data_IF_903912590304
#
_entry.id   IF_903912590304
#
_cell.length_a   1.000
_cell.length_b   1.000
_cell.length_c   1.000
_cell.angle_alpha   90.00
_cell.angle_beta   90.00
_cell.angle_gamma   90.00
#
_symmetry.space_group_name_H-M   'P 1'
#
loop_
_entity.id
_entity.type
_entity.pdbx_description
1 polymer ?
#
# COMPACT_ATOMS: atom_id res chain seq x y z
N UNK A 1 -0.05 -18.21 -3.88
CA UNK A 1 0.50 -17.27 -4.86
C UNK A 1 -0.64 -16.08 -4.90
N UNK A 2 -0.50 -15.36 -3.95
CA UNK A 2 -1.80 -13.89 -3.76
C UNK A 2 -2.39 -13.83 -2.92
N UNK A 3 -1.99 -13.98 -1.79
CA UNK A 3 -2.27 -13.80 -0.30
C UNK A 3 -2.66 -12.22 0.44
N UNK A 4 -1.10 -11.95 -0.16
CA UNK A 4 -1.52 -10.91 0.64
C UNK A 4 -2.14 -9.41 -0.06
N UNK A 5 -2.26 -9.26 -1.06
CA UNK A 5 -3.67 -8.83 -1.93
C UNK A 5 -4.59 -8.69 -1.20
N UNK A 6 -4.98 -9.85 -0.71
CA UNK A 6 -6.59 -10.15 -0.39
C UNK A 6 -6.62 -9.98 1.18
N UNK A 7 -5.61 -10.11 1.80
CA UNK A 7 -5.66 -9.64 3.21
C UNK A 7 -5.61 -8.16 3.39
N UNK A 8 -4.99 -7.31 2.62
CA UNK A 8 -4.69 -5.91 2.63
C UNK A 8 -6.03 -5.38 1.86
N UNK A 9 -7.04 -6.34 1.38
CA UNK A 9 -8.21 -5.84 0.73
C UNK A 9 -9.03 -5.75 1.79
N UNK A 10 -9.23 -6.90 3.17
CA UNK A 10 -9.36 -7.57 3.91
C UNK A 10 -9.77 -6.29 4.87
N UNK A 11 -8.27 -6.22 5.16
CA UNK A 11 -8.37 -5.13 6.56
C UNK A 11 -8.49 -3.77 5.53
N UNK A 12 -9.13 -4.04 4.77
CA UNK A 12 -9.63 -2.21 4.06
C UNK A 12 -8.26 -1.39 3.84
N UNK A 13 -7.47 -1.59 4.06
CA UNK A 13 -6.03 -0.97 3.89
C UNK A 13 -5.84 -0.37 2.02
N UNK A 14 -6.25 -1.08 1.64
CA UNK A 14 -6.72 -1.13 0.10
C UNK A 14 -7.65 -1.34 -0.35
N UNK A 15 -8.11 -0.58 -1.70
CA UNK A 15 -9.35 -1.04 -2.71
C UNK A 15 -9.26 -1.01 -3.93
N UNK A 16 -9.93 -1.49 -4.72
CA UNK A 16 -9.67 -1.27 -6.44
C UNK A 16 -10.41 0.03 -6.61
N UNK A 17 -9.49 0.67 -7.16
CA UNK A 17 -9.78 2.21 -8.33
C UNK A 17 -10.32 1.91 -9.24
N UNK A 18 -9.95 1.20 -10.14
CA UNK A 18 -10.36 0.86 -11.26
C UNK A 18 -9.91 -0.51 -12.08
N UNK A 19 -9.71 -0.03 -13.78
CA UNK A 19 -9.00 -1.34 -14.70
C UNK A 19 -8.63 -0.45 -15.35
N UNK A 20 -7.10 -1.07 -16.18
CA UNK A 20 -6.48 -0.12 -17.05
C UNK A 20 -6.85 -0.33 -18.35
N UNK A 21 -6.71 0.44 -19.28
CA UNK A 21 -7.29 0.46 -20.31
C UNK A 21 -5.97 -0.36 -21.37
N UNK A 22 -5.39 -1.46 -20.86
CA UNK A 22 -3.85 -1.96 -21.50
C UNK A 22 -4.93 -3.29 -22.16
N UNK A 23 -4.33 -4.24 -22.76
CA UNK A 23 -4.34 -5.36 -22.98
C UNK A 23 -4.71 -6.66 -21.69
N UNK A 24 -5.24 -7.17 -21.44
CA UNK A 24 -5.39 -7.74 -19.67
C UNK A 24 -6.36 -7.18 -18.83
N UNK A 25 -6.68 -6.18 -19.27
CA UNK A 25 -7.46 -4.96 -18.50
C UNK A 25 -7.15 -5.03 -16.96
N UNK A 26 -6.18 -4.99 -16.42
CA UNK A 26 -5.34 -4.82 -15.04
C UNK A 26 -6.06 -4.21 -14.16
N UNK A 27 -6.39 -4.71 -12.92
CA UNK A 27 -6.55 -4.47 -11.73
C UNK A 27 -5.86 -3.24 -11.04
N UNK A 28 -6.53 -2.27 -10.80
CA UNK A 28 -5.46 -0.64 -10.26
C UNK A 28 -6.08 -1.03 -9.01
N UNK A 29 -5.29 -0.71 -7.96
CA UNK A 29 -5.21 -0.89 -6.56
C UNK A 29 -5.12 0.55 -5.93
N UNK A 30 -5.47 1.33 -5.24
CA UNK A 30 -5.15 2.49 -4.20
C UNK A 30 -5.37 2.52 -2.97
N UNK A 31 -4.51 2.98 -1.92
CA UNK A 31 -5.13 3.81 -0.70
C UNK A 31 -6.26 3.72 0.05
N UNK A 32 -6.38 3.57 0.96
CA UNK A 32 -7.32 3.92 1.54
C UNK A 32 -7.40 4.92 2.64
N UNK A 33 -8.54 6.01 3.53
CA UNK A 33 -8.24 6.42 4.59
C UNK A 33 -7.76 5.98 5.93
N UNK A 34 -8.45 4.56 5.94
CA UNK A 34 -7.75 3.51 7.07
C UNK A 34 -6.50 3.29 7.05
N UNK A 35 -5.70 3.39 5.77
CA UNK A 35 -4.30 3.27 5.59
C UNK A 35 -3.28 4.63 5.93
N UNK A 36 -3.99 5.72 5.65
CA UNK A 36 -3.37 6.86 6.32
C UNK A 36 -3.62 6.92 7.94
N UNK A 37 -4.95 6.37 8.36
CA UNK A 37 -4.93 6.30 9.88
C UNK A 37 -4.29 5.62 11.02
N UNK A 38 -3.71 4.25 10.20
CA UNK A 38 -3.02 3.26 10.95
C UNK A 38 -1.73 3.84 10.75
N UNK A 39 -0.85 4.71 9.46
CA UNK A 39 0.03 5.07 9.81
C UNK A 39 0.19 5.96 10.33
N UNK A 40 -0.58 6.64 10.83
CA UNK A 40 -0.92 8.18 10.98
C UNK A 40 -0.25 9.81 10.74
N UNK A 41 -0.93 9.15 9.39
CA UNK A 41 -0.64 9.65 7.87
C UNK A 41 -1.63 10.92 8.04
N UNK A 42 -1.46 11.80 7.47
CA UNK A 42 -2.32 13.52 6.75
C UNK A 42 -2.66 13.19 6.08
N UNK A 43 -2.06 12.75 5.39
CA UNK A 43 -1.81 12.54 3.41
C UNK A 43 -0.59 12.23 3.15
N UNK A 44 -1.20 11.34 1.53
CA UNK A 44 -0.20 10.53 0.99
C UNK A 44 1.12 11.52 0.53
N UNK A 45 1.26 13.14 0.88
CA UNK A 45 2.56 13.61 0.48
C UNK A 45 3.45 13.02 1.98
N UNK A 46 2.66 12.69 2.66
CA UNK A 46 3.58 12.76 4.30
C UNK A 46 4.23 11.23 4.17
N UNK A 47 4.11 10.48 3.52
CA UNK A 47 4.69 9.18 3.18
C UNK A 47 6.32 9.51 3.49
N UNK A 48 6.96 9.35 4.29
CA UNK A 48 8.09 8.93 4.43
C UNK A 48 9.00 8.95 2.98
N UNK A 49 10.16 9.29 2.58
CA UNK A 49 10.98 9.11 1.61
C UNK A 49 11.81 7.59 1.81
N UNK A 50 12.06 6.90 0.63
CA UNK A 50 12.67 5.42 0.48
C UNK A 50 13.91 5.48 1.51
N UNK A 51 14.61 6.48 1.36
CA UNK A 51 15.87 6.56 2.54
C UNK A 51 15.45 6.77 4.34
N UNK A 52 14.47 7.41 4.12
CA UNK A 52 13.63 7.63 6.18
C UNK A 52 13.55 6.14 6.38
N UNK A 53 12.45 5.40 5.50
CA UNK A 53 11.92 3.96 5.36
C UNK A 53 13.18 3.21 5.83
N UNK A 54 14.28 2.90 5.30
CA UNK A 54 15.76 2.22 5.61
C UNK A 54 15.83 2.94 6.66
N UNK A 55 16.04 3.65 7.53
CA UNK A 55 16.45 4.38 8.50
C UNK A 55 15.37 4.11 9.50
N UNK A 56 14.39 3.69 9.20
CA UNK A 56 13.34 3.10 10.21
C UNK A 56 13.38 2.34 11.13
N UNK A 57 14.61 1.59 10.22
CA UNK A 57 14.86 -0.23 11.03
C UNK A 57 13.36 -0.95 9.90
N UNK A 58 12.60 -0.89 8.86
CA UNK A 58 11.60 -1.44 8.44
C UNK A 58 12.10 -2.27 7.39
N UNK A 59 13.65 -2.25 6.87
CA UNK A 59 14.49 -2.56 6.06
C UNK A 59 15.34 -3.71 6.09
N UNK A 60 15.58 -4.31 7.48
CA UNK A 60 16.40 -5.43 7.74
C UNK A 60 14.74 -6.40 8.28
N UNK A 61 14.99 -7.74 7.90
CA UNK A 61 14.26 -8.73 8.38
C UNK A 61 15.62 -9.35 8.40
N UNK A 62 15.91 -9.97 9.63
CA UNK A 62 17.46 -10.65 9.75
C UNK A 62 16.71 -11.93 9.64
N UNK A 63 17.80 -12.94 9.31
CA UNK A 63 18.03 -13.90 8.27
C UNK A 63 17.12 -15.35 9.01
#
# INVERSE_FOLDING_TARGET
MGGILRVLLKKGLIRIVGRKALPGRPIIYGTTGRFLELFDLKDLSSLPTLKEIEELGVGEEEP
#
